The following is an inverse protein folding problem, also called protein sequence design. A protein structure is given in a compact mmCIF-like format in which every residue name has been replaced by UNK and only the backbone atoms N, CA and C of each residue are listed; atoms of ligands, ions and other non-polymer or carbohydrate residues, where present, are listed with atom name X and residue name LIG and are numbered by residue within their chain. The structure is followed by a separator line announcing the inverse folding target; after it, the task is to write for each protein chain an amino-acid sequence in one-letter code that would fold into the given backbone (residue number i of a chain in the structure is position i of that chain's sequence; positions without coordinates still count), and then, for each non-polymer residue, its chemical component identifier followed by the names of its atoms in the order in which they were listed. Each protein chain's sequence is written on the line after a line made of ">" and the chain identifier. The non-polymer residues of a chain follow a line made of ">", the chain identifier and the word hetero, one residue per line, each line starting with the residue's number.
data_IF_341216913247
#
_entry.id   IF_341216913247
#
_cell.length_a   1.000
_cell.length_b   1.000
_cell.length_c   1.000
_cell.angle_alpha   90.00
_cell.angle_beta   90.00
_cell.angle_gamma   90.00
#
_symmetry.space_group_name_H-M   'P 1'
#
loop_
_entity.id
_entity.type
_entity.pdbx_description
1 polymer ?
#
# COMPACT_ATOMS: atom_id res chain seq x y z
N UNK A 1 -13.22 -16.31 -10.82
CA UNK A 1 -14.62 -15.81 -11.62
C UNK A 1 -15.06 -14.73 -10.46
N UNK A 2 -15.34 -15.17 -9.50
CA UNK A 2 -15.77 -14.70 -8.11
C UNK A 2 -14.92 -13.55 -7.78
N UNK A 3 -13.57 -13.48 -7.49
CA UNK A 3 -12.58 -12.63 -6.74
C UNK A 3 -12.76 -11.48 -7.73
N UNK A 4 -12.67 -11.95 -9.37
CA UNK A 4 -12.69 -10.34 -10.31
C UNK A 4 -13.81 -9.65 -9.74
N UNK A 5 -15.30 -9.92 -9.81
CA UNK A 5 -16.23 -8.97 -9.53
C UNK A 5 -15.86 -8.59 -8.21
N UNK A 6 -15.44 -8.98 -7.58
CA UNK A 6 -14.77 -8.67 -5.93
C UNK A 6 -14.10 -7.46 -6.20
N UNK A 7 -13.27 -7.69 -7.37
CA UNK A 7 -12.33 -6.62 -6.90
C UNK A 7 -12.65 -5.57 -7.72
N UNK A 8 -13.94 -5.52 -8.70
CA UNK A 8 -14.26 -4.04 -9.00
C UNK A 8 -15.10 -3.52 -8.12
N UNK A 9 -15.61 -4.28 -6.96
CA UNK A 9 -16.27 -3.77 -6.31
C UNK A 9 -15.43 -2.69 -5.37
N UNK A 10 -14.20 -2.85 -5.00
CA UNK A 10 -13.40 -2.05 -4.48
C UNK A 10 -12.61 -1.28 -4.67
N UNK A 11 -12.59 -1.18 -6.41
CA UNK A 11 -12.00 -0.44 -7.13
C UNK A 11 -13.10 1.10 -7.47
N UNK A 12 -14.87 0.36 -7.21
CA UNK A 12 -15.47 1.50 -7.32
C UNK A 12 -15.77 1.92 -6.32
N UNK A 13 -15.43 1.50 -4.88
CA UNK A 13 -15.52 1.80 -3.59
C UNK A 13 -14.49 3.23 -3.13
N UNK A 14 -13.30 2.60 -3.68
CA UNK A 14 -12.18 3.51 -3.18
C UNK A 14 -12.47 5.19 -4.27
N UNK A 15 -12.31 4.84 -5.76
CA UNK A 15 -13.09 5.78 -6.70
C UNK A 15 -14.30 6.94 -6.30
N UNK A 16 -14.91 6.66 -5.29
CA UNK A 16 -16.11 7.93 -4.70
C UNK A 16 -15.73 8.68 -4.08
N UNK A 17 -16.21 9.58 -4.65
CA UNK A 17 -15.49 11.27 -3.91
C UNK A 17 -16.50 11.06 -3.00
N UNK A 18 -16.30 12.24 -1.54
CA UNK A 18 -17.73 11.94 -0.29
C UNK A 18 -18.30 13.51 -1.11
N UNK A 19 -19.50 13.43 -1.52
CA UNK A 19 -20.46 14.17 -1.71
C UNK A 19 -20.85 15.12 -0.95
N UNK A 20 -21.01 16.54 -1.57
CA UNK A 20 -21.16 17.77 -1.03
C UNK A 20 -21.96 17.89 0.35
N UNK A 21 -20.55 18.78 0.59
CA UNK A 21 -20.46 19.56 2.04
C UNK A 21 -21.25 20.55 2.21
N UNK A 22 -22.63 20.98 2.77
CA UNK A 22 -23.22 22.15 3.39
C UNK A 22 -23.17 23.26 3.69
N UNK A 23 -21.74 23.57 4.13
CA UNK A 23 -21.18 24.50 4.58
C UNK A 23 -20.34 25.59 3.69
N UNK A 24 -20.92 25.98 2.31
CA UNK A 24 -20.19 26.42 1.36
C UNK A 24 -20.54 28.18 1.48
N UNK A 25 -20.59 28.92 2.29
CA UNK A 25 -20.65 30.21 3.13
C UNK A 25 -19.35 31.38 3.03
N UNK A 26 -18.32 30.58 3.27
CA UNK A 26 -17.04 31.78 3.15
C UNK A 26 -15.96 31.40 2.53
N UNK A 27 -15.79 30.83 1.10
CA UNK A 27 -14.74 30.34 0.28
C UNK A 27 -14.47 31.48 -0.58
N UNK A 28 -12.83 31.41 -0.84
CA UNK A 28 -12.20 31.98 -1.85
C UNK A 28 -12.99 32.12 -3.38
N UNK A 29 -13.55 33.07 -3.86
CA UNK A 29 -13.77 32.79 -5.06
C UNK A 29 -12.66 32.82 -6.30
N UNK A 30 -12.40 31.50 -7.08
CA UNK A 30 -11.08 31.26 -7.32
C UNK A 30 -11.49 30.70 -8.88
N UNK A 31 -12.60 30.57 -9.27
CA UNK A 31 -13.85 29.60 -10.05
C UNK A 31 -12.73 30.20 -11.80
N UNK A 32 -12.23 31.15 -11.80
CA UNK A 32 -11.11 31.62 -12.99
C UNK A 32 -10.16 32.24 -13.09
N UNK A 33 -9.53 31.51 -11.71
CA UNK A 33 -7.84 32.30 -11.33
C UNK A 33 -7.16 31.14 -12.28
N UNK A 34 -5.98 32.02 -12.46
CA UNK A 34 -4.87 31.62 -13.22
C UNK A 34 -4.27 30.14 -12.53
N UNK A 35 -3.19 29.54 -12.69
CA UNK A 35 -2.33 28.54 -11.60
C UNK A 35 -1.28 29.13 -10.80
N UNK A 36 -1.01 30.54 -11.41
CA UNK A 36 -0.42 31.77 -10.66
C UNK A 36 -0.88 32.25 -9.83
N UNK A 37 -2.03 32.59 -9.87
CA UNK A 37 -2.48 33.59 -8.33
C UNK A 37 -3.06 32.51 -7.54
N UNK A 38 -3.56 30.87 -8.02
CA UNK A 38 -3.42 29.79 -6.87
C UNK A 38 -2.12 30.04 -6.24
N UNK A 39 -0.85 29.15 -6.90
CA UNK A 39 -0.04 29.08 -6.15
C UNK A 39 0.91 30.87 -5.36
N UNK A 40 0.10 31.65 -5.52
CA UNK A 40 0.12 32.81 -5.11
C UNK A 40 -0.44 32.87 -3.41
N UNK A 41 -1.73 32.10 -3.30
CA UNK A 41 -2.78 32.26 -2.56
C UNK A 41 -1.82 31.26 -1.81
N UNK A 42 -1.76 29.57 -2.26
CA UNK A 42 -1.25 28.34 -1.56
C UNK A 42 -0.07 29.29 -0.23
N UNK A 43 0.47 30.05 -0.90
CA UNK A 43 1.84 30.72 -0.02
C UNK A 43 0.93 31.30 1.51
N UNK A 44 -0.31 31.88 0.92
CA UNK A 44 -1.48 31.89 2.55
C UNK A 44 -1.85 31.32 2.67
N UNK A 45 -1.65 30.41 3.92
CA UNK A 45 -2.38 29.30 4.10
C UNK A 45 -3.59 29.33 4.87
N UNK A 46 -4.70 29.21 4.43
CA UNK A 46 -5.73 29.20 4.83
C UNK A 46 -7.12 28.50 4.34
N UNK A 47 -7.66 28.10 5.54
CA UNK A 47 -9.11 27.09 4.76
C UNK A 47 -9.92 27.85 3.99
N UNK A 48 -9.81 29.08 4.01
CA UNK A 48 -10.92 29.66 2.85
C UNK A 48 -10.07 30.11 1.17
N UNK A 49 -8.59 29.49 1.68
CA UNK A 49 -7.42 29.46 0.10
C UNK A 49 -7.76 28.26 -0.29
N UNK A 50 -7.98 27.53 1.02
CA UNK A 50 -7.45 25.61 0.15
C UNK A 50 -8.70 25.33 -0.11
N UNK A 51 -9.86 25.93 0.14
CA UNK A 51 -11.47 25.67 -0.26
C UNK A 51 -11.82 26.13 -1.55
N UNK A 52 -11.42 27.17 -1.71
CA UNK A 52 -11.37 28.13 -2.90
C UNK A 52 -10.43 27.07 -4.12
N UNK A 53 -8.94 26.97 -3.51
CA UNK A 53 -8.15 26.02 -4.74
C UNK A 53 -8.63 24.77 -4.94
N UNK A 54 -8.87 23.96 -3.91
CA UNK A 54 -9.78 22.99 -4.14
C UNK A 54 -10.98 22.67 -5.29
N UNK A 55 -12.28 23.60 -5.07
CA UNK A 55 -12.79 23.69 -6.27
C UNK A 55 -12.36 23.86 -7.42
N UNK A 56 -11.34 24.95 -7.54
CA UNK A 56 -10.78 25.61 -8.67
C UNK A 56 -10.12 24.27 -9.76
N UNK A 57 -9.17 23.21 -8.51
CA UNK A 57 -8.51 22.16 -8.94
C UNK A 57 -9.69 21.09 -9.57
N UNK A 58 -10.28 20.97 -8.79
CA UNK A 58 -11.89 19.47 -9.37
C UNK A 58 -12.63 19.86 -10.51
N UNK A 59 -12.64 21.28 -10.67
CA UNK A 59 -12.84 22.13 -12.23
C UNK A 59 -11.50 22.78 -13.07
N UNK A 60 -10.86 22.13 -13.15
CA UNK A 60 -9.75 22.10 -14.19
C UNK A 60 -9.90 21.65 -15.18
N UNK A 61 -9.20 22.06 -16.45
CA UNK A 61 -9.21 21.13 -17.43
C UNK A 61 -7.38 20.65 -17.21
N UNK A 62 -6.69 19.35 -18.28
CA UNK A 62 -5.55 18.90 -18.13
C UNK A 62 -4.10 20.38 -18.60
N UNK A 63 -4.68 20.96 -18.97
CA UNK A 63 -3.59 22.02 -19.34
C UNK A 63 -3.31 23.02 -18.27
N UNK A 64 -4.75 23.25 -17.35
CA UNK A 64 -4.32 23.98 -16.26
C UNK A 64 -3.82 22.69 -15.33
N UNK A 65 -4.14 21.77 -14.95
CA UNK A 65 -3.30 20.95 -14.04
C UNK A 65 -1.85 21.07 -14.66
N UNK A 66 -1.38 20.76 -15.54
CA UNK A 66 -0.36 20.43 -16.08
C UNK A 66 0.59 21.89 -15.91
N UNK A 67 0.38 23.13 -15.87
CA UNK A 67 0.67 24.62 -15.75
C UNK A 67 0.72 24.81 -14.38
N UNK A 68 0.19 24.19 -13.13
CA UNK A 68 -0.01 24.05 -11.82
C UNK A 68 1.13 23.64 -11.11
N UNK A 69 1.12 22.01 -11.81
CA UNK A 69 2.19 21.06 -11.59
C UNK A 69 3.36 21.56 -12.19
N UNK A 70 3.30 22.30 -13.14
CA UNK A 70 4.99 23.04 -13.71
C UNK A 70 5.53 24.17 -12.85
N UNK A 71 4.67 24.86 -12.26
CA UNK A 71 4.91 26.12 -11.20
C UNK A 71 5.00 25.73 -10.10
N UNK A 72 5.77 23.73 -9.83
CA UNK A 72 5.54 23.43 -8.48
C UNK A 72 4.24 23.54 -7.43
N UNK A 73 3.10 23.77 -8.01
CA UNK A 73 1.90 23.66 -7.03
C UNK A 73 1.75 22.68 -6.16
N UNK A 74 1.41 21.58 -6.17
CA UNK A 74 1.55 20.17 -5.79
C UNK A 74 2.82 20.18 -4.67
N UNK A 75 4.54 20.60 -4.43
CA UNK A 75 5.44 20.65 -3.91
C UNK A 75 4.86 21.95 -3.08
N UNK A 76 4.47 23.29 -3.01
CA UNK A 76 3.89 23.37 -1.71
C UNK A 76 2.80 23.30 -1.08
N UNK A 77 1.34 22.45 -1.82
CA UNK A 77 0.65 21.62 -0.96
C UNK A 77 1.31 20.57 -0.22
N UNK A 78 1.82 19.79 -0.08
CA UNK A 78 3.05 18.59 0.28
C UNK A 78 3.72 18.86 1.33
N UNK A 79 4.31 20.54 1.35
CA UNK A 79 5.22 21.21 2.62
C UNK A 79 4.21 21.59 3.52
N UNK A 80 3.03 22.49 2.82
CA UNK A 80 1.87 22.26 4.31
C UNK A 80 1.32 21.35 4.32
N UNK A 81 1.14 20.23 3.92
CA UNK A 81 0.86 18.92 4.70
C UNK A 81 2.06 18.70 5.50
N UNK A 82 2.62 18.43 5.29
CA UNK A 82 4.12 17.83 6.53
C UNK A 82 3.67 18.75 7.24
N UNK A 83 4.28 20.46 6.93
CA UNK A 83 4.84 21.16 8.09
C UNK A 83 3.30 21.27 9.20
N UNK A 84 1.84 20.76 9.03
CA UNK A 84 0.79 20.66 9.41
C UNK A 84 1.09 19.36 10.27
N UNK A 85 1.61 18.20 9.60
CA UNK A 85 1.67 16.67 10.37
C UNK A 85 2.52 16.97 12.03
N UNK A 86 3.49 17.73 11.50
CA UNK A 86 4.76 17.29 12.64
C UNK A 86 4.29 18.74 13.60
N UNK A 87 3.60 19.18 13.69
CA UNK A 87 3.02 20.07 14.86
C UNK A 87 1.75 19.36 15.07
N UNK A 88 1.47 18.59 16.46
CA UNK A 88 0.30 17.77 17.26
C UNK A 88 -0.50 19.32 16.62
N UNK A 89 -1.67 19.04 16.24
CA UNK A 89 -2.99 19.77 16.14
C UNK A 89 -3.50 20.67 17.35
N UNK A 90 -2.79 21.99 18.03
CA UNK A 90 -3.23 22.22 19.11
C UNK A 90 -4.92 23.17 19.26
N UNK A 91 -5.38 23.31 17.38
CA UNK A 91 -5.95 24.09 17.17
C UNK A 91 -7.20 23.84 16.37
N UNK A 92 -8.14 23.19 16.73
CA UNK A 92 -9.36 23.42 15.21
C UNK A 92 -9.06 23.84 14.21
N UNK A 93 -8.83 24.88 13.87
CA UNK A 93 -8.48 25.58 12.35
C UNK A 93 -7.12 25.09 11.98
N UNK A 94 -6.29 24.35 12.80
CA UNK A 94 -5.25 23.82 12.01
C UNK A 94 -5.41 22.20 11.67
N UNK A 95 -6.47 21.61 12.13
CA UNK A 95 -7.30 20.05 12.08
C UNK A 95 -7.80 20.54 10.75
N UNK A 96 -8.61 21.68 10.59
CA UNK A 96 -9.37 22.35 9.80
C UNK A 96 -8.63 22.44 8.02
N UNK A 97 -7.51 23.36 8.37
CA UNK A 97 -6.89 23.63 7.68
C UNK A 97 -5.82 22.27 6.80
N UNK A 98 -5.30 21.29 7.44
CA UNK A 98 -5.13 20.71 7.27
C UNK A 98 -5.53 19.04 6.48
N UNK A 99 -6.86 19.10 7.07
CA UNK A 99 -8.52 18.36 6.11
C UNK A 99 -8.59 18.99 5.01
N UNK A 100 -8.40 20.16 4.82
CA UNK A 100 -8.99 21.31 3.52
C UNK A 100 -7.66 20.79 2.46
N UNK A 101 -6.33 20.72 2.92
CA UNK A 101 -5.41 20.60 2.62
C UNK A 101 -4.62 19.26 1.55
N UNK A 102 -5.11 18.23 2.05
CA UNK A 102 -5.36 17.06 2.05
C UNK A 102 -6.54 16.73 0.45
N UNK A 103 -7.68 17.37 0.89
CA UNK A 103 -8.58 17.12 0.19
C UNK A 103 -7.73 18.27 -1.73
N UNK A 104 -7.24 19.05 -1.33
CA UNK A 104 -6.48 19.66 -2.55
C UNK A 104 -5.58 18.71 -3.21
N UNK A 105 -4.53 18.22 -2.27
CA UNK A 105 -4.09 16.93 -3.07
C UNK A 105 -5.02 15.86 -3.56
N UNK A 106 -5.97 15.53 -2.91
CA UNK A 106 -7.01 14.81 -3.72
C UNK A 106 -7.33 15.24 -4.83
N UNK A 107 -8.01 16.34 -5.09
CA UNK A 107 -8.15 16.68 -6.12
C UNK A 107 -7.24 17.12 -7.69
N UNK A 108 -5.89 16.85 -7.13
CA UNK A 108 -4.77 16.52 -7.67
C UNK A 108 -5.01 15.38 -8.32
N UNK A 109 -4.50 14.10 -7.66
CA UNK A 109 -4.84 12.56 -7.72
C UNK A 109 -6.03 12.69 -8.26
N UNK A 110 -7.12 12.97 -8.76
CA UNK A 110 -8.50 12.58 -9.58
C UNK A 110 -7.98 13.14 -11.05
N UNK A 111 -6.98 13.52 -11.53
CA UNK A 111 -6.68 14.09 -12.21
C UNK A 111 -5.58 12.98 -13.11
N UNK A 112 -5.65 12.28 -14.58
CA UNK A 112 -4.83 11.45 -15.01
C UNK A 112 -3.36 12.40 -14.77
N UNK A 113 -3.60 13.47 -15.26
CA UNK A 113 -1.94 14.55 -15.16
C UNK A 113 -1.86 14.40 -14.16
N UNK A 114 -2.16 14.74 -12.78
CA UNK A 114 -2.27 14.88 -11.28
C UNK A 114 -1.14 13.72 -11.06
N UNK A 115 -1.44 12.10 -11.38
CA UNK A 115 -1.45 10.82 -11.01
C UNK A 115 0.10 10.24 -11.68
N UNK A 116 0.12 10.54 -13.09
CA UNK A 116 1.45 10.39 -13.49
C UNK A 116 2.32 11.14 -13.07
N UNK A 117 2.29 12.42 -12.82
CA UNK A 117 3.37 13.44 -12.31
C UNK A 117 3.53 12.88 -10.91
N UNK A 118 2.95 12.64 -10.52
CA UNK A 118 3.08 12.08 -8.92
C UNK A 118 4.35 10.35 -9.29
N UNK A 119 3.68 9.96 -9.67
CA UNK A 119 4.24 8.33 -9.90
C UNK A 119 5.84 8.62 -10.68
N UNK A 120 5.95 9.88 -11.55
CA UNK A 120 6.96 9.90 -11.63
C UNK A 120 8.27 11.10 -11.13
N UNK A 121 7.73 11.36 -9.89
CA UNK A 121 8.24 11.50 -8.67
C UNK A 121 8.17 10.87 -7.91
N UNK A 122 9.18 9.72 -7.16
CA UNK A 122 8.68 9.01 -5.82
C UNK A 122 8.66 9.73 -4.51
N UNK A 123 9.08 11.06 -4.52
CA UNK A 123 9.49 11.62 -3.41
C UNK A 123 7.98 12.23 -2.87
N UNK A 124 6.94 12.34 -3.72
CA UNK A 124 5.83 12.51 -3.42
C UNK A 124 5.15 11.17 -2.65
N UNK A 125 4.95 10.11 -2.64
CA UNK A 125 4.52 9.27 -2.33
C UNK A 125 5.33 9.13 -0.63
N UNK A 126 6.33 9.22 -0.65
CA UNK A 126 6.87 9.29 0.70
C UNK A 126 6.62 10.62 1.36
N UNK A 127 6.58 11.55 0.87
CA UNK A 127 5.84 12.52 1.50
C UNK A 127 4.61 12.62 2.39
N UNK A 128 3.96 11.49 1.07
CA UNK A 128 2.09 11.42 1.42
C UNK A 128 2.52 10.29 3.06
N UNK A 129 3.28 8.94 2.50
CA UNK A 129 3.66 8.63 3.92
C UNK A 129 3.51 9.36 5.26
N UNK A 130 5.25 10.31 5.13
CA UNK A 130 5.45 11.20 6.25
C UNK A 130 3.97 11.73 6.93
N UNK A 131 3.21 12.46 6.29
CA UNK A 131 2.01 12.87 6.55
C UNK A 131 1.01 11.74 7.79
N UNK A 132 1.34 11.19 7.31
CA UNK A 132 0.81 9.61 8.17
C UNK A 132 1.09 10.32 10.11
N UNK A 133 2.02 10.91 10.43
CA UNK A 133 2.70 11.36 11.39
C UNK A 133 1.62 12.32 12.40
N UNK A 134 0.53 12.51 11.42
CA UNK A 134 -0.30 13.49 12.06
C UNK A 134 -1.78 12.56 13.45
N UNK A 135 -1.76 13.47 14.40
CA UNK A 135 -2.74 12.82 14.81
C UNK A 135 -4.40 12.99 14.78
N UNK A 136 -4.64 13.82 13.68
CA UNK A 136 -5.97 13.91 13.06
C UNK A 136 -6.41 12.34 12.34
N UNK A 137 -7.27 11.59 12.77
CA UNK A 137 -7.92 10.25 11.92
C UNK A 137 -8.14 10.36 10.57
N UNK A 138 -8.76 11.83 10.94
CA UNK A 138 -9.58 11.93 9.53
C UNK A 138 -8.72 12.26 8.05
N UNK A 139 -7.67 12.95 8.34
CA UNK A 139 -6.02 13.02 7.59
C UNK A 139 -5.51 11.91 7.28
N UNK A 140 -5.60 10.81 8.47
CA UNK A 140 -4.53 9.67 8.10
C UNK A 140 -5.52 8.79 7.17
N UNK A 141 -6.34 9.16 7.23
CA UNK A 141 -7.79 8.10 6.43
C UNK A 141 -7.31 8.65 4.81
N UNK A 142 -7.73 9.66 4.87
CA UNK A 142 -7.35 10.29 3.75
C UNK A 142 -6.12 9.96 2.84
N UNK A 143 -5.77 10.32 3.87
CA UNK A 143 -4.13 9.52 3.29
C UNK A 143 -3.88 8.46 3.09
N UNK A 144 -4.36 7.65 3.49
CA UNK A 144 -4.27 6.41 2.85
C UNK A 144 -5.56 5.92 1.87
N UNK A 145 -6.09 6.54 1.81
CA UNK A 145 -7.03 6.37 0.29
C UNK A 145 -6.21 7.06 -0.83
N UNK A 146 -5.28 8.39 -0.64
CA UNK A 146 -4.56 8.58 -2.03
C UNK A 146 -3.49 7.16 -1.65
N UNK A 147 -2.98 6.52 -1.05
CA UNK A 147 -1.80 5.52 -1.21
C UNK A 147 -2.49 4.55 -1.74
N UNK A 148 -3.93 4.05 -1.69
CA UNK A 148 -4.12 3.17 -2.35
C UNK A 148 -4.59 3.40 -3.58
N UNK A 149 -5.64 4.31 -3.68
CA UNK A 149 -5.53 5.25 -4.89
C UNK A 149 -4.26 4.84 -6.07
N UNK A 150 -3.05 5.80 -5.78
CA UNK A 150 -2.03 5.50 -6.49
C UNK A 150 -1.67 3.69 -6.53
N UNK A 151 -1.58 3.08 -5.79
CA UNK A 151 -1.59 1.51 -5.85
C UNK A 151 -2.41 1.03 -6.82
N UNK A 152 -3.39 1.49 -7.11
CA UNK A 152 -4.34 0.72 -7.61
C UNK A 152 -4.25 1.33 -9.05
N UNK A 153 -3.83 2.56 -9.33
CA UNK A 153 -3.78 3.28 -10.72
C UNK A 153 -3.08 2.62 -11.96
N UNK A 154 -1.87 2.23 -11.24
CA UNK A 154 -0.57 1.80 -12.10
C UNK A 154 0.27 0.63 -11.25
N UNK A 155 1.01 -0.41 -11.82
CA UNK A 155 1.89 -1.44 -11.08
C UNK A 155 2.92 -0.68 -10.45
N UNK A 156 3.43 0.60 -11.35
CA UNK A 156 4.47 1.42 -10.43
C UNK A 156 4.12 2.09 -9.31
N UNK A 157 2.74 2.79 -9.31
CA UNK A 157 2.12 3.03 -8.27
C UNK A 157 2.37 2.21 -6.76
N UNK A 158 1.63 1.04 -6.90
CA UNK A 158 1.24 -0.31 -6.64
C UNK A 158 3.40 -0.26 -5.43
N UNK A 159 4.36 -0.63 -6.60
CA UNK A 159 5.78 -0.30 -6.17
C UNK A 159 6.11 0.91 -5.39
N UNK A 160 5.89 1.98 -5.30
CA UNK A 160 6.20 3.51 -5.12
C UNK A 160 5.77 3.16 -3.74
N UNK A 161 4.48 3.08 -3.64
CA UNK A 161 3.58 2.80 -2.59
C UNK A 161 4.24 1.79 -1.18
N UNK A 162 4.52 1.12 -1.73
CA UNK A 162 5.56 -0.54 -0.78
C UNK A 162 6.97 -0.01 -0.30
N UNK A 163 7.74 0.98 -1.58
CA UNK A 163 8.90 1.23 -0.73
C UNK A 163 8.98 2.52 -0.07
N UNK A 164 7.43 3.43 -0.29
CA UNK A 164 7.56 4.80 0.82
C UNK A 164 7.12 3.76 2.51
N UNK A 165 6.43 3.03 2.46
CA UNK A 165 6.06 2.04 3.75
C UNK A 165 7.90 1.64 4.23
N UNK A 166 8.53 1.02 3.31
CA UNK A 166 9.87 0.75 3.86
C UNK A 166 11.22 1.85 4.36
N UNK A 167 10.48 2.97 3.18
CA UNK A 167 11.39 3.84 3.96
C UNK A 167 10.76 5.15 5.18
N UNK A 168 9.77 4.90 5.11
CA UNK A 168 8.93 5.18 6.84
C UNK A 168 9.32 4.22 7.35
N UNK A 169 9.48 3.01 7.53
CA UNK A 169 10.04 2.00 8.87
C UNK A 169 11.27 2.39 9.26
N UNK A 170 11.98 2.90 8.49
CA UNK A 170 13.50 3.03 8.35
C UNK A 170 13.31 4.17 9.14
N UNK A 171 12.73 5.35 8.51
CA UNK A 171 12.76 7.08 9.76
C UNK A 171 12.05 6.70 11.08
N UNK A 172 11.20 5.67 10.88
CA UNK A 172 10.64 5.43 12.55
C UNK A 172 10.81 4.80 13.22
N UNK A 173 12.39 3.91 12.75
CA UNK A 173 12.97 3.14 13.77
C UNK A 173 12.00 1.50 13.83
N UNK A 174 10.72 1.62 12.66
CA UNK A 174 9.71 0.10 13.03
C UNK A 174 10.71 -1.17 12.43
N UNK A 175 10.20 -2.15 13.55
CA UNK A 175 11.11 -3.01 12.90
C UNK A 175 10.15 -3.75 11.53
N UNK A 176 9.19 -3.21 11.49
CA UNK A 176 8.15 -3.67 10.06
C UNK A 176 7.65 -2.89 9.56
N UNK A 177 7.65 -2.99 8.20
CA UNK A 177 6.95 -1.77 7.16
C UNK A 177 5.50 -1.78 6.81
N UNK A 178 4.95 -2.53 7.63
CA UNK A 178 3.50 -2.46 7.29
C UNK A 178 2.96 -1.82 9.28
N UNK A 179 3.36 -2.10 10.25
CA UNK A 179 3.81 -1.70 11.16
C UNK A 179 2.71 -0.55 11.40
N UNK A 180 2.97 0.50 10.91
CA UNK A 180 1.94 1.79 10.70
C UNK A 180 0.33 1.47 10.22
N UNK A 181 0.20 0.58 9.31
CA UNK A 181 -1.03 0.25 9.13
C UNK A 181 -1.37 -1.12 9.91
N UNK A 182 -1.15 -1.34 10.59
CA UNK A 182 -1.66 -2.60 11.51
C UNK A 182 -1.68 -1.91 13.35
N UNK A 183 -0.29 -0.80 13.01
CA UNK A 183 -0.75 -0.42 14.43
C UNK A 183 -2.63 0.57 14.59
N UNK A 184 -2.69 1.13 13.08
CA UNK A 184 -3.94 2.33 13.17
C UNK A 184 -5.43 0.82 13.31
N UNK A 185 -4.60 0.01 12.52
CA UNK A 185 -5.93 -0.74 12.19
C UNK A 185 -6.63 -1.68 13.88
N UNK A 186 -5.70 -1.92 14.70
CA UNK A 186 -6.17 -2.29 16.26
C UNK A 186 -5.90 -0.99 16.59
N UNK A 187 -5.81 0.38 16.76
CA UNK A 187 -6.10 1.55 17.30
C UNK A 187 -7.12 2.01 17.45
N UNK A 188 -8.15 2.03 15.98
CA UNK A 188 -9.22 2.61 15.80
C UNK A 188 -10.37 1.67 15.94
N UNK A 189 -11.48 2.53 16.02
CA UNK A 189 -12.84 1.87 16.12
C UNK A 189 -13.88 2.46 15.32
N UNK A 190 -13.09 3.80 14.57
CA UNK A 190 -13.91 4.29 13.26
C UNK A 190 -14.41 3.48 12.14
N UNK A 191 -15.13 3.02 12.01
CA UNK A 191 -15.73 1.76 10.75
C UNK A 191 -15.13 2.34 9.44
N UNK A 192 -15.66 3.29 9.07
CA UNK A 192 -15.07 3.53 7.64
C UNK A 192 -13.59 4.01 7.75
N UNK A 193 -12.61 4.25 8.57
CA UNK A 193 -11.19 4.16 8.74
C UNK A 193 -10.50 2.71 8.13
N UNK A 194 -11.48 1.51 9.46
CA UNK A 194 -11.06 0.10 9.32
C UNK A 194 -11.61 -0.15 7.75
N UNK A 195 -12.53 0.72 6.77
CA UNK A 195 -12.70 -0.25 5.84
C UNK A 195 -11.64 0.44 4.50
N UNK A 196 -10.58 1.45 4.96
CA UNK A 196 -9.89 2.43 4.25
C UNK A 196 -8.36 1.29 4.55
N UNK A 197 -8.20 0.96 5.90
CA UNK A 197 -6.69 0.20 6.14
C UNK A 197 -7.15 -1.26 5.57
N UNK A 198 -8.15 -1.94 5.49
CA UNK A 198 -7.91 -3.20 4.97
C UNK A 198 -8.13 -3.01 3.72
N UNK A 199 -8.86 -2.00 2.78
CA UNK A 199 -8.67 -1.92 1.17
C UNK A 199 -7.38 -1.31 0.70
N UNK A 200 -6.46 -0.65 1.58
CA UNK A 200 -5.75 -0.43 1.26
C UNK A 200 -4.67 -1.88 1.27
N UNK A 201 -4.60 -2.32 2.24
CA UNK A 201 -4.08 -3.89 2.30
C UNK A 201 -4.66 -5.01 1.52
N UNK A 202 -5.59 -5.22 0.99
CA UNK A 202 -6.11 -5.89 -0.16
C UNK A 202 -5.67 -5.11 -1.68
N UNK A 203 -5.15 -3.94 -2.01
CA UNK A 203 -4.89 -3.27 -2.61
C UNK A 203 -3.23 -3.16 -3.04
N UNK A 204 -2.38 -3.89 -1.65
CA UNK A 204 -1.07 -3.96 -1.95
C UNK A 204 -0.87 -4.98 -2.35
N UNK A 205 -1.77 -6.20 -2.02
CA UNK A 205 -1.40 -7.65 -2.10
C UNK A 205 -1.88 -8.04 -3.31
N UNK A 206 -3.07 -7.86 -3.67
CA UNK A 206 -3.54 -8.05 -5.09
C UNK A 206 -3.00 -7.29 -6.27
N UNK A 207 -2.39 -6.49 -6.13
CA UNK A 207 -1.89 -5.01 -7.05
C UNK A 207 -0.44 -5.83 -7.13
N UNK A 208 -0.09 -7.18 -6.62
CA UNK A 208 1.44 -8.13 -7.46
C UNK A 208 0.95 -9.04 -8.39
N UNK A 209 0.83 -9.16 -9.47
CA UNK A 209 0.66 -9.66 -10.45
C UNK A 209 1.40 -11.41 -10.07
N UNK A 210 2.84 -11.49 -9.47
CA UNK A 210 3.39 -12.58 -9.83
C UNK A 210 2.74 -12.89 -8.19
N UNK A 211 2.15 -13.96 -8.47
CA UNK A 211 1.61 -15.29 -6.72
C UNK A 211 2.48 -15.25 -5.90
N UNK A 212 4.11 -15.50 -6.29
CA UNK A 212 5.02 -15.46 -5.31
C UNK A 212 4.96 -14.75 -4.52
N UNK A 213 4.77 -13.29 -5.10
CA UNK A 213 4.81 -11.94 -4.25
C UNK A 213 3.86 -12.00 -3.73
N UNK A 214 2.89 -12.02 -4.30
CA UNK A 214 1.05 -11.74 -3.57
C UNK A 214 1.28 -12.38 -2.05
N UNK A 215 1.76 -13.92 -2.04
CA UNK A 215 1.82 -14.52 -1.36
C UNK A 215 2.76 -14.81 -0.01
N UNK A 216 4.09 -13.93 -0.57
CA UNK A 216 4.91 -13.13 0.49
C UNK A 216 4.60 -11.95 1.38
N UNK A 217 3.93 -11.54 0.40
CA UNK A 217 3.42 -9.88 0.92
C UNK A 217 2.46 -9.97 2.15
N UNK A 218 1.30 -11.07 1.73
CA UNK A 218 0.55 -11.56 2.46
C UNK A 218 0.82 -11.96 4.07
N UNK A 219 1.90 -12.78 4.15
CA UNK A 219 2.66 -13.31 4.79
C UNK A 219 3.06 -12.28 5.77
N UNK A 220 3.52 -10.62 5.18
CA UNK A 220 4.53 -10.02 6.29
C UNK A 220 3.31 -9.67 7.26
N UNK A 221 1.54 -9.23 6.64
CA UNK A 221 0.67 -8.84 7.36
C UNK A 221 0.09 -10.10 8.23
N UNK A 222 0.16 -11.37 7.87
CA UNK A 222 -0.03 -12.38 8.64
C UNK A 222 0.79 -12.40 10.20
N UNK A 223 2.15 -12.28 9.82
CA UNK A 223 2.73 -12.22 10.54
C UNK A 223 2.92 -11.29 11.55
N UNK A 224 2.52 -9.68 11.20
CA UNK A 224 1.95 -9.01 12.02
C UNK A 224 0.29 -9.26 12.53
N UNK A 225 -0.40 -10.34 12.43
CA UNK A 225 -1.55 -10.82 13.30
C UNK A 225 -2.70 -10.17 12.73
N UNK A 226 -2.57 -9.90 11.59
CA UNK A 226 -4.21 -9.22 10.57
C UNK A 226 -5.16 -10.62 10.65
N UNK A 227 -4.82 -12.03 10.63
CA UNK A 227 -5.64 -13.45 10.76
C UNK A 227 -6.34 -13.00 12.08
N UNK A 228 -5.90 -13.30 13.45
CA UNK A 228 -6.05 -12.76 14.56
C UNK A 228 -7.12 -11.76 14.70
N UNK A 229 -7.10 -10.70 13.78
CA UNK A 229 -7.81 -9.57 13.67
C UNK A 229 -9.20 -9.42 13.23
N UNK A 230 -9.01 -10.07 11.93
CA UNK A 230 -10.70 -10.70 11.10
C UNK A 230 -11.48 -10.70 12.08
N UNK A 231 -11.78 -12.20 12.76
CA UNK A 231 -12.81 -11.90 13.61
C UNK A 231 -13.21 -10.70 14.47
N UNK A 232 -12.44 -9.79 15.07
CA UNK A 232 -13.14 -8.75 15.79
C UNK A 232 -13.36 -7.50 15.16
N UNK A 233 -12.84 -7.50 13.52
CA UNK A 233 -13.35 -6.65 12.43
C UNK A 233 -14.71 -6.84 12.07
N UNK A 234 -14.89 -8.29 12.33
CA UNK A 234 -16.53 -8.53 11.66
C UNK A 234 -17.53 -8.46 12.93
N UNK A 235 -17.10 -8.66 14.08
CA UNK A 235 -17.79 -8.24 15.43
C UNK A 235 -18.54 -6.48 15.24
N UNK A 236 -17.80 -5.56 14.10
CA UNK A 236 -18.44 -4.30 13.65
C UNK A 236 -20.05 -4.53 13.06
N UNK A 237 -20.32 -5.73 12.33
CA UNK A 237 -21.46 -5.99 11.65
C UNK A 237 -21.57 -5.13 10.39
N UNK A 238 -20.33 -4.17 9.72
CA UNK A 238 -20.58 -3.56 8.92
C UNK A 238 -20.46 -3.90 7.85
N UNK A 239 -20.80 -4.01 6.20
CA UNK A 239 -20.83 -4.43 5.22
C UNK A 239 -19.84 -4.41 4.43
N UNK A 240 -19.31 -3.42 4.18
CA UNK A 240 -18.24 -2.80 3.77
C UNK A 240 -16.73 -3.63 4.29
N UNK A 241 -16.44 -3.55 5.60
CA UNK A 241 -15.76 -4.05 5.98
C UNK A 241 -15.58 -5.42 5.96
N UNK A 242 -16.55 -5.93 5.89
CA UNK A 242 -16.81 -7.54 5.81
C UNK A 242 -16.46 -8.03 4.41
N UNK A 243 -17.00 -7.37 3.57
CA UNK A 243 -16.38 -7.24 2.02
C UNK A 243 -14.78 -7.24 2.62
N UNK A 244 -14.47 -6.44 2.81
CA UNK A 244 -12.69 -6.75 2.57
C UNK A 244 -12.13 -7.60 3.36
N UNK A 245 -12.99 -7.84 4.54
CA UNK A 245 -11.48 -9.32 5.33
C UNK A 245 -12.31 -10.69 4.34
N UNK A 246 -13.61 -11.11 3.15
CA UNK A 246 -13.66 -11.67 2.70
C UNK A 246 -13.15 -11.76 1.95
N UNK A 247 -12.71 -10.41 1.42
CA UNK A 247 -11.52 -10.69 -0.36
C UNK A 247 -10.20 -10.99 0.39
N UNK A 248 -9.59 -10.17 1.03
CA UNK A 248 -8.46 -10.90 2.04
C UNK A 248 -8.46 -12.76 2.22
N UNK A 249 -9.73 -12.92 2.62
CA UNK A 249 -9.77 -14.59 2.85
C UNK A 249 -9.72 -15.18 1.82
N UNK A 250 -10.85 -14.99 1.03
CA UNK A 250 -10.82 -15.77 -1.02
C UNK A 250 -10.07 -15.59 -1.07
N UNK A 251 -9.10 -14.67 -1.55
CA UNK A 251 -7.95 -14.29 -1.94
C UNK A 251 -6.87 -15.28 -1.67
N UNK A 252 -6.86 -15.61 0.14
CA UNK A 252 -5.88 -16.14 0.35
C UNK A 252 -6.11 -17.71 0.13
N UNK A 253 -7.23 -18.26 -0.08
CA UNK A 253 -7.35 -19.74 -0.52
C UNK A 253 -7.25 -19.92 -1.90
N UNK A 254 -7.47 -18.52 -2.75
CA UNK A 254 -7.31 -19.02 -4.40
C UNK A 254 -5.67 -18.69 -4.24
N UNK A 255 -5.00 -18.43 -3.70
CA UNK A 255 -3.65 -18.15 -3.91
C UNK A 255 -2.97 -19.24 -3.82
N UNK A 256 -3.32 -20.12 -2.48
CA UNK A 256 -2.83 -21.09 -1.91
C UNK A 256 -2.55 -22.53 -2.97
N UNK A 257 -4.76 -22.34 -3.41
CA UNK A 257 -4.61 -23.16 -4.21
C UNK A 257 -3.71 -22.81 -5.46
N UNK A 258 -3.59 -21.92 -6.04
CA UNK A 258 -2.75 -21.70 -7.59
C UNK A 258 -1.40 -21.96 -6.71
N UNK A 259 -0.43 -21.65 -5.47
CA UNK A 259 0.57 -22.65 -5.03
C UNK A 259 1.15 -23.54 -5.65
N UNK A 260 -0.12 -24.82 -4.17
CA UNK A 260 -0.38 -26.03 -4.11
C UNK A 260 -0.17 -26.43 -5.98
N UNK A 261 -0.68 -26.48 -6.88
CA UNK A 261 -1.13 -26.53 -8.12
C UNK A 261 0.21 -26.25 -8.53
N UNK A 262 0.71 -24.57 -8.58
CA UNK A 262 2.14 -24.37 -9.29
C UNK A 262 3.57 -25.28 -8.90
N UNK A 263 3.06 -26.21 -7.51
CA UNK A 263 4.31 -27.22 -6.85
C UNK A 263 3.87 -29.18 -6.86
N UNK A 264 2.63 -28.84 -8.09
CA UNK A 264 2.30 -30.25 -8.00
C UNK A 264 1.81 -31.04 -7.07
N UNK A 265 0.20 -30.00 -6.29
CA UNK A 265 0.24 -30.96 -5.11
C UNK A 265 1.22 -30.40 -3.75
N UNK A 266 2.05 -30.11 -3.88
CA UNK A 266 2.56 -29.92 -2.74
C UNK A 266 2.49 -28.72 -1.92
N UNK A 267 2.14 -28.65 -0.72
CA UNK A 267 1.30 -27.56 0.40
C UNK A 267 3.09 -26.90 0.60
N UNK A 268 3.47 -26.28 0.30
CA UNK A 268 4.51 -25.01 0.39
C UNK A 268 4.66 -24.73 2.17
N UNK A 269 3.65 -24.45 2.62
CA UNK A 269 3.64 -23.79 3.82
C UNK A 269 4.07 -24.93 5.25
N UNK A 270 3.93 -26.65 4.44
CA UNK A 270 4.27 -27.68 5.04
C UNK A 270 5.79 -27.96 5.11
N UNK A 271 6.58 -27.10 6.03
CA UNK A 271 8.50 -27.81 6.63
C UNK A 271 8.53 -29.42 5.86
N UNK A 272 7.05 -30.17 6.65
CA UNK A 272 7.56 -31.94 6.57
C UNK A 272 6.84 -32.38 5.02
N UNK A 273 5.94 -31.65 4.66
CA UNK A 273 6.04 -31.70 3.41
C UNK A 273 6.60 -31.48 1.99
N UNK A 274 7.18 -30.20 2.14
CA UNK A 274 7.90 -29.80 1.51
C UNK A 274 9.47 -31.12 1.28
N UNK A 275 9.68 -31.08 2.66
CA UNK A 275 10.86 -31.75 2.69
C UNK A 275 10.78 -33.57 2.04
N UNK A 276 9.77 -33.93 2.51
CA UNK A 276 9.47 -35.65 2.31
C UNK A 276 9.13 -35.59 0.28
N UNK A 277 8.74 -34.77 0.17
CA UNK A 277 8.54 -34.52 -1.67
C UNK A 277 10.08 -34.21 -2.22
N UNK A 278 10.80 -33.38 -1.05
CA UNK A 278 12.23 -33.09 -1.77
C UNK A 278 12.99 -34.51 -1.47
N UNK A 279 13.18 -35.49 -0.73
CA UNK A 279 13.70 -36.32 -0.20
C UNK A 279 13.34 -37.42 -1.05
N UNK A 280 11.93 -37.35 -1.35
CA UNK A 280 11.27 -38.64 -2.79
C UNK A 280 11.72 -38.22 -4.01
N UNK A 281 11.85 -36.68 -4.12
CA UNK A 281 12.74 -36.67 -5.98
C UNK A 281 13.76 -36.62 -6.24
N UNK A 282 14.72 -36.60 -4.69
CA UNK A 282 16.51 -36.86 -4.84
C UNK A 282 16.98 -38.29 -4.02
N UNK A 283 16.04 -39.17 -3.69
CA UNK A 283 16.36 -39.74 -2.85
C UNK A 283 16.79 -41.56 -3.96
N UNK A 284 16.45 -41.14 -5.16
CA UNK A 284 16.82 -42.48 -5.96
C UNK A 284 18.13 -41.86 -6.94
N UNK A 285 18.67 -40.96 -6.48
CA UNK A 285 19.92 -40.14 -7.73
C UNK A 285 21.09 -39.95 -7.01
N UNK A 286 22.41 -39.71 -7.61
CA UNK A 286 23.52 -39.89 -6.84
C UNK A 286 23.14 -38.07 -5.86
N UNK A 287 22.16 -37.48 -6.05
CA UNK A 287 22.48 -36.08 -5.46
C UNK A 287 21.97 -36.44 -4.27
N UNK A 288 21.35 -37.41 -3.67
CA UNK A 288 20.86 -37.62 -2.11
C UNK A 288 21.63 -37.66 -1.07
N UNK A 289 23.35 -38.21 -1.75
CA UNK A 289 24.49 -37.69 -0.83
C UNK A 289 24.68 -36.16 -0.53
N UNK A 290 24.20 -34.72 -1.78
CA UNK A 290 24.97 -34.05 -1.32
C UNK A 290 23.64 -33.37 -0.72
N UNK A 291 21.95 -33.95 -0.75
CA UNK A 291 21.06 -33.56 -0.01
C UNK A 291 21.44 -33.80 1.70
N UNK A 292 21.88 -35.02 1.78
CA UNK A 292 22.17 -35.50 3.31
C UNK A 292 23.50 -34.36 3.73
N UNK A 293 24.12 -34.69 3.32
CA UNK A 293 25.58 -33.16 3.86
C UNK A 293 24.85 -31.31 3.81
N UNK A 294 24.21 -31.55 3.06
CA UNK A 294 23.42 -30.48 3.42
C UNK A 294 22.60 -29.81 4.84
N UNK A 295 21.40 -31.07 4.44
CA UNK A 295 20.72 -31.51 6.07
C UNK A 295 21.22 -31.53 7.20
N UNK A 296 22.92 -32.43 7.22
CA UNK A 296 23.61 -32.14 8.61
C UNK A 296 24.76 -30.69 8.76
N UNK A 297 24.91 -30.16 7.77
CA UNK A 297 24.89 -28.85 7.98
C UNK A 297 23.86 -27.80 8.30
N UNK A 298 23.16 -27.75 7.74
CA UNK A 298 21.83 -27.23 8.50
C UNK A 298 21.28 -27.27 9.82
N UNK A 299 21.50 -28.57 10.41
CA UNK A 299 21.24 -28.95 11.61
C UNK A 299 22.11 -28.95 12.68
N UNK A 300 23.27 -28.19 12.34
CA UNK A 300 24.43 -27.18 13.17
C UNK A 300 24.58 -25.92 13.51
N UNK A 301 23.32 -25.37 12.77
CA UNK A 301 23.34 -23.73 13.01
C UNK A 301 22.16 -23.91 14.20
N UNK A 302 22.75 -22.74 15.06
CA UNK A 302 21.86 -21.96 15.51
C UNK A 302 20.75 -21.69 14.91
N UNK A 303 19.35 -21.78 15.11
CA UNK A 303 18.19 -21.36 15.18
C UNK A 303 18.27 -19.71 15.60
N UNK A 304 18.78 -18.93 15.79
CA UNK A 304 18.88 -17.76 16.70
C UNK A 304 19.40 -16.85 15.62
N UNK A 305 20.41 -17.27 14.76
CA UNK A 305 21.11 -16.57 13.95
C UNK A 305 20.55 -16.41 12.57
N UNK A 306 19.13 -15.51 12.48
CA UNK A 306 18.71 -14.89 11.45
C UNK A 306 19.21 -14.29 10.38
N UNK A 307 20.46 -13.71 10.58
CA UNK A 307 21.47 -13.55 9.46
C UNK A 307 22.06 -14.31 8.60
N UNK A 308 22.42 -15.79 9.30
CA UNK A 308 22.97 -16.61 8.53
C UNK A 308 21.56 -17.17 7.48
N UNK A 309 20.60 -17.58 8.63
CA UNK A 309 19.27 -18.17 7.38
C UNK A 309 18.67 -17.15 6.35
N UNK A 310 18.96 -15.97 6.22
CA UNK A 310 18.99 -15.17 5.36
C UNK A 310 19.79 -15.60 4.22
N UNK A 311 21.07 -15.24 4.07
CA UNK A 311 22.39 -15.95 3.58
C UNK A 311 21.99 -16.87 2.79
N UNK A 312 21.17 -18.04 3.55
CA UNK A 312 21.10 -19.30 2.76
C UNK A 312 19.73 -19.33 1.84
N UNK A 313 18.68 -18.92 2.43
CA UNK A 313 17.60 -18.11 1.28
C UNK A 313 18.10 -17.83 0.49
N UNK A 314 19.22 -16.58 0.05
CA UNK A 314 19.65 -15.83 -0.52
C UNK A 314 20.03 -17.21 -1.67
N UNK A 315 21.45 -18.05 -1.29
CA UNK A 315 21.55 -18.61 -1.91
C UNK A 315 21.16 -19.33 -2.60
N UNK A 316 19.95 -19.93 -1.87
CA UNK A 316 19.29 -21.49 -2.49
C UNK A 316 18.23 -20.51 -3.49
N UNK A 317 17.97 -19.23 -3.37
CA UNK A 317 17.53 -18.44 -4.58
C UNK A 317 17.79 -18.34 -5.89
N UNK A 318 19.23 -17.61 -6.04
CA UNK A 318 20.17 -18.04 -6.88
C UNK A 318 20.62 -19.36 -7.13
N UNK A 319 20.40 -19.97 -6.91
CA UNK A 319 20.92 -21.44 -7.60
C UNK A 319 19.35 -22.14 -8.18
N UNK A 320 17.79 -21.35 -7.61
CA UNK A 320 16.73 -21.48 -8.46
C UNK A 320 16.87 -21.58 -9.61
N UNK A 321 17.61 -20.00 -9.88
CA UNK A 321 17.34 -18.65 -10.48
C UNK A 321 17.94 -19.41 -11.54
N UNK A 322 19.17 -19.88 -11.49
CA UNK A 322 20.45 -20.68 -12.62
C UNK A 322 19.81 -21.69 -12.94
N UNK A 323 19.15 -22.83 -12.13
CA UNK A 323 18.67 -24.17 -12.77
C UNK A 323 17.41 -24.06 -13.69
N UNK A 324 16.31 -22.24 -13.51
CA UNK A 324 15.48 -22.25 -14.33
C UNK A 324 16.01 -21.64 -15.85
N UNK A 325 17.28 -20.74 -16.06
CA UNK A 325 17.89 -20.09 -17.50
C UNK A 325 18.73 -21.43 -17.80
N UNK A 326 18.65 -22.56 -17.37
CA UNK A 326 19.18 -24.39 -18.25
C UNK A 326 17.93 -24.65 -18.86
N UNK A 327 17.06 -24.33 -18.33
CA UNK A 327 16.03 -24.90 -19.44
C UNK A 327 15.25 -24.51 -19.95
N UNK A 328 15.27 -22.85 -19.88
CA UNK A 328 14.90 -21.50 -21.03
C UNK A 328 15.95 -22.14 -21.98
N UNK A 329 17.25 -22.31 -22.16
CA UNK A 329 18.17 -21.89 -23.51
C UNK A 329 17.95 -23.51 -23.96
N UNK A 330 17.07 -25.02 -23.15
CA UNK A 330 16.43 -25.98 -23.90
C UNK A 330 15.50 -26.17 -25.10
N UNK A 331 14.57 -24.90 -24.84
CA UNK A 331 13.64 -24.91 -25.38
C UNK A 331 13.93 -24.34 -27.08
N UNK A 332 15.33 -24.06 -27.44
CA UNK A 332 15.35 -23.59 -29.08
C UNK A 332 15.93 -24.43 -29.67
#
# INVERSE_FOLDING_TARGET
>A
MVSRNKWEAVKEHLNKSPGDDPDASLEANLENADPELCIRLLQVPTVVNYSGLRRRLEASDESWMVTFLELKGLDLLMEALERLSGRGCARISDALLQLTCVACIRAVMNSSAGLHFILDNESYVKSLTQALDTSNVMVKMQVFELLAALALFDPQGCRLTLDAFENYKSMKKQQYRFSVIMNELHGTDNIPYLVTLMGLINVLILGQEELRRRVRLRQEFIGLQLLDLLPKLRETDDEQLNIQCDMFEDSMAEDDEDMEQLYGGIDMSNHQEVFSSLFTKVSSSPSSVQLLSILQGLLMLDPHRADVWLVLEMLTDRATLLAQDRKSKRRF
#
